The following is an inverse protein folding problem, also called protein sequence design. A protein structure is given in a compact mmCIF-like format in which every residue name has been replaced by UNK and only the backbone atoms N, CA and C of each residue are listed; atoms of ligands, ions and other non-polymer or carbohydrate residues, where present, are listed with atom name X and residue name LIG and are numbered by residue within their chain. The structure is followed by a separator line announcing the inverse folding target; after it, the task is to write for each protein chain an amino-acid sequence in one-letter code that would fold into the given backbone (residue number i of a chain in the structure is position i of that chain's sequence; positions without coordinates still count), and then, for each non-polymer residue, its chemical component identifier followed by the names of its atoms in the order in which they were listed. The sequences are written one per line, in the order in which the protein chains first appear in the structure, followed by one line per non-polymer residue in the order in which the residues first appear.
data_IF_740330137064
#
_entry.id   IF_740330137064
#
_cell.length_a   1.000
_cell.length_b   1.000
_cell.length_c   1.000
_cell.angle_alpha   90.00
_cell.angle_beta   90.00
_cell.angle_gamma   90.00
#
_symmetry.space_group_name_H-M   'P 1'
#
loop_
_entity.id
_entity.type
_entity.pdbx_description
1 polymer ?
#
# COMPACT_ATOMS: atom_id res chain seq x y z
N UNK A 1 10.21 -63.18 44.74
CA UNK A 1 9.22 -61.75 43.83
C UNK A 1 10.26 -61.83 42.55
N UNK A 2 9.38 -61.58 41.29
CA UNK A 2 9.85 -61.77 39.79
C UNK A 2 10.39 -61.26 39.50
N UNK A 3 11.72 -61.24 38.91
CA UNK A 3 12.76 -60.64 36.99
C UNK A 3 11.34 -60.18 36.26
N UNK A 4 11.53 -59.16 35.68
CA UNK A 4 11.27 -58.81 34.42
C UNK A 4 11.63 -57.60 33.61
N UNK A 5 12.28 -57.65 32.39
CA UNK A 5 12.72 -56.53 31.13
C UNK A 5 11.65 -55.80 30.80
N UNK A 6 12.35 -55.19 30.51
CA UNK A 6 11.08 -54.12 29.15
C UNK A 6 12.48 -52.74 28.92
N UNK A 7 13.57 -52.76 27.84
CA UNK A 7 13.03 -52.84 26.79
C UNK A 7 12.83 -51.22 26.11
N UNK A 8 14.06 -50.01 26.14
CA UNK A 8 13.83 -48.64 25.65
C UNK A 8 13.20 -49.41 24.00
N UNK A 9 12.39 -48.28 23.50
CA UNK A 9 12.25 -47.80 21.90
C UNK A 9 12.39 -46.30 21.94
N UNK A 10 13.54 -46.18 21.23
CA UNK A 10 13.71 -44.61 20.56
C UNK A 10 12.94 -44.64 19.68
N UNK A 11 11.98 -43.93 19.58
CA UNK A 11 11.41 -43.31 18.40
C UNK A 11 12.15 -42.14 17.45
N UNK A 12 12.52 -42.12 16.50
CA UNK A 12 13.30 -40.96 15.55
C UNK A 12 12.22 -40.70 14.71
N UNK A 13 11.93 -38.86 15.16
CA UNK A 13 11.52 -38.43 14.06
C UNK A 13 12.65 -38.10 12.39
N UNK A 14 12.07 -38.21 11.69
CA UNK A 14 12.86 -38.11 10.74
C UNK A 14 12.16 -36.94 9.80
N UNK A 15 13.50 -36.05 9.72
CA UNK A 15 13.41 -34.29 9.36
C UNK A 15 14.70 -34.19 8.39
N UNK A 16 14.19 -34.22 6.81
CA UNK A 16 15.04 -33.75 5.80
C UNK A 16 15.07 -32.46 5.61
N UNK A 17 15.85 -31.76 5.46
CA UNK A 17 15.52 -30.39 5.25
C UNK A 17 15.53 -30.00 3.44
N UNK A 18 14.58 -29.13 3.53
CA UNK A 18 14.38 -28.51 2.25
C UNK A 18 15.86 -28.21 1.28
N UNK A 19 15.75 -28.43 0.45
CA UNK A 19 17.15 -27.70 -0.39
C UNK A 19 16.77 -26.40 -1.11
N UNK A 20 17.75 -25.12 -0.58
CA UNK A 20 17.66 -23.94 -1.56
C UNK A 20 17.86 -24.52 -2.90
N UNK A 21 17.21 -23.64 -3.81
CA UNK A 21 18.05 -24.32 -5.17
C UNK A 21 18.18 -22.43 -5.56
N UNK A 22 18.73 -21.13 -5.82
CA UNK A 22 19.50 -20.33 -6.35
C UNK A 22 20.06 -20.04 -7.74
N UNK A 23 20.21 -19.77 -8.46
CA UNK A 23 20.38 -19.19 -10.25
C UNK A 23 20.45 -20.12 -10.95
N UNK A 24 20.17 -20.56 -12.01
CA UNK A 24 20.96 -19.14 -13.16
C UNK A 24 20.35 -18.69 -14.29
N UNK A 25 20.44 -17.45 -14.71
CA UNK A 25 19.74 -16.40 -15.81
C UNK A 25 20.45 -17.08 -17.12
N UNK A 26 20.01 -17.59 -18.35
CA UNK A 26 20.21 -17.89 -19.41
C UNK A 26 19.43 -17.26 -20.79
N UNK A 27 20.15 -15.84 -21.57
CA UNK A 27 19.11 -15.26 -22.43
C UNK A 27 18.08 -16.31 -23.11
N UNK A 28 17.22 -15.79 -23.83
CA UNK A 28 16.23 -16.07 -25.12
C UNK A 28 16.32 -14.89 -25.85
N UNK A 29 16.69 -15.68 -27.02
CA UNK A 29 16.61 -15.10 -28.53
C UNK A 29 15.30 -15.37 -29.43
N UNK A 30 14.70 -15.09 -30.15
CA UNK A 30 13.46 -15.58 -31.26
C UNK A 30 13.74 -15.98 -32.21
N UNK A 31 13.48 -17.10 -32.92
CA UNK A 31 13.17 -18.12 -34.43
C UNK A 31 12.34 -17.73 -34.33
N UNK A 32 11.88 -17.69 -35.95
CA UNK A 32 10.26 -17.76 -36.56
C UNK A 32 10.24 -18.84 -37.64
N UNK A 33 9.14 -19.49 -37.36
CA UNK A 33 8.60 -20.57 -38.54
C UNK A 33 7.58 -20.92 -38.40
N UNK A 34 6.51 -20.94 -39.19
CA UNK A 34 5.45 -21.43 -39.69
C UNK A 34 5.75 -22.58 -40.93
N UNK A 35 4.97 -23.51 -41.52
CA UNK A 35 3.27 -23.02 -41.06
C UNK A 35 2.06 -24.18 -41.30
N UNK A 36 1.09 -24.08 -42.01
CA UNK A 36 0.35 -24.73 -42.27
C UNK A 36 -0.89 -25.54 -41.80
N UNK A 37 -1.93 -25.43 -41.57
CA UNK A 37 -3.33 -25.88 -41.56
C UNK A 37 -3.37 -27.08 -41.65
N UNK A 38 -4.65 -27.66 -41.12
CA UNK A 38 -5.37 -28.72 -41.86
C UNK A 38 -7.08 -28.33 -41.31
N UNK A 39 -8.32 -28.63 -42.00
CA UNK A 39 -9.37 -28.75 -42.05
C UNK A 39 -10.47 -29.72 -42.75
N UNK A 40 -11.62 -30.07 -42.11
CA UNK A 40 -12.73 -29.88 -41.33
C UNK A 40 -13.30 -31.28 -40.65
N UNK A 41 -13.84 -31.31 -40.34
CA UNK A 41 -15.46 -31.48 -41.33
C UNK A 41 -16.51 -30.48 -40.78
N UNK A 42 -18.06 -30.54 -41.13
CA UNK A 42 -19.26 -30.00 -40.23
C UNK A 42 -20.42 -30.83 -40.32
N UNK A 43 -21.18 -30.41 -39.80
CA UNK A 43 -22.33 -31.29 -39.55
C UNK A 43 -22.99 -31.17 -38.00
N UNK A 44 -24.31 -30.98 -37.62
CA UNK A 44 -25.36 -30.93 -38.14
C UNK A 44 -26.71 -29.41 -37.63
N UNK A 45 -27.46 -29.73 -37.93
CA UNK A 45 -28.46 -27.97 -38.01
C UNK A 45 -29.42 -28.40 -37.33
N UNK A 46 -29.54 -26.95 -37.01
CA UNK A 46 -30.46 -26.07 -36.06
C UNK A 46 -31.71 -26.72 -35.60
N UNK A 47 -31.73 -26.50 -34.07
CA UNK A 47 -33.22 -25.52 -33.60
C UNK A 47 -32.79 -24.05 -33.44
N UNK A 48 -34.19 -23.44 -33.75
CA UNK A 48 -34.00 -21.89 -33.56
C UNK A 48 -35.31 -22.00 -31.93
N UNK A 49 -34.81 -21.72 -31.00
CA UNK A 49 -35.94 -21.12 -29.83
C UNK A 49 -35.15 -19.96 -29.25
N UNK A 50 -35.73 -18.47 -29.42
CA UNK A 50 -35.27 -17.43 -28.70
C UNK A 50 -35.80 -17.65 -27.35
N UNK A 51 -34.94 -17.25 -26.56
CA UNK A 51 -35.33 -16.92 -24.88
C UNK A 51 -34.66 -15.46 -24.97
N UNK A 52 -35.89 -14.21 -24.65
CA UNK A 52 -35.59 -13.06 -24.31
C UNK A 52 -35.02 -13.11 -22.64
N UNK A 53 -34.50 -12.46 -21.92
CA UNK A 53 -33.78 -12.64 -20.57
C UNK A 53 -34.72 -11.60 -20.07
N UNK A 54 -35.67 -12.56 -18.59
CA UNK A 54 -36.74 -12.14 -17.79
C UNK A 54 -35.73 -10.89 -17.32
N UNK A 55 -36.69 -9.39 -17.59
CA UNK A 55 -36.39 -8.31 -16.05
C UNK A 55 -37.18 -9.27 -14.72
N UNK A 56 -36.72 -8.76 -13.84
CA UNK A 56 -37.09 -9.35 -12.55
C UNK A 56 -37.76 -7.80 -11.62
N UNK A 57 -37.83 -6.67 -12.22
CA UNK A 57 -38.13 -5.59 -11.92
C UNK A 57 -38.79 -4.72 -12.58
N UNK A 58 -40.14 -5.36 -12.53
CA UNK A 58 -42.15 -4.31 -12.37
C UNK A 58 -43.19 -5.40 -12.24
N UNK A 59 -43.92 -4.81 -12.02
CA UNK A 59 -45.06 -5.56 -11.62
C UNK A 59 -46.48 -4.79 -10.59
N UNK A 60 -46.86 -3.64 -11.05
CA UNK A 60 -48.28 -2.86 -10.64
C UNK A 60 -49.40 -3.38 -9.38
N UNK A 61 -49.55 -2.39 -8.56
CA UNK A 61 -50.31 -1.35 -8.79
C UNK A 61 -50.44 -0.41 -8.26
N UNK A 62 -51.17 0.73 -8.88
CA UNK A 62 -52.06 2.35 -7.86
C UNK A 62 -52.64 2.37 -6.67
N UNK A 63 -52.73 3.02 -5.66
CA UNK A 63 -53.55 3.22 -4.97
C UNK A 63 -53.37 3.92 -3.95
N UNK A 64 -53.86 5.33 -3.41
CA UNK A 64 -54.56 6.09 -2.91
C UNK A 64 -53.68 6.74 -1.84
N UNK A 65 -53.13 7.95 -1.47
CA UNK A 65 -53.38 8.87 -0.46
C UNK A 65 -52.92 8.78 0.84
N UNK A 66 -51.39 10.01 0.58
CA UNK A 66 -50.74 10.49 2.06
C UNK A 66 -50.74 9.96 3.28
N UNK A 67 -49.47 9.80 4.18
CA UNK A 67 -49.07 10.71 4.85
C UNK A 67 -47.57 11.15 5.15
N UNK A 68 -46.88 12.27 5.32
CA UNK A 68 -46.12 12.84 5.98
C UNK A 68 -44.80 12.25 5.99
N UNK A 69 -43.66 13.03 5.59
CA UNK A 69 -42.39 13.53 6.07
C UNK A 69 -41.33 12.55 6.96
N UNK A 70 -40.22 11.92 6.17
CA UNK A 70 -39.20 11.62 6.12
C UNK A 70 -38.02 11.62 5.00
N UNK A 71 -37.24 12.78 5.01
CA UNK A 71 -36.62 13.36 3.76
C UNK A 71 -35.16 14.19 4.10
N UNK A 72 -34.37 14.44 4.71
CA UNK A 72 -32.84 14.85 4.98
C UNK A 72 -32.22 14.44 5.80
N UNK A 73 -30.88 14.60 5.33
CA UNK A 73 -29.88 13.56 5.85
C UNK A 73 -29.29 12.43 4.89
N UNK A 74 -27.93 12.18 4.19
CA UNK A 74 -26.93 12.93 4.72
C UNK A 74 -26.33 13.45 3.39
N UNK A 75 -26.01 14.71 3.90
CA UNK A 75 -24.45 15.16 3.26
C UNK A 75 -23.32 16.02 4.05
N UNK A 76 -22.14 15.75 3.89
CA UNK A 76 -20.96 16.31 4.66
C UNK A 76 -21.48 17.58 5.05
N UNK A 77 -21.37 18.16 6.51
CA UNK A 77 -21.29 19.47 6.25
C UNK A 77 -19.84 20.00 6.09
N UNK A 78 -19.78 20.69 5.22
CA UNK A 78 -18.37 21.53 4.92
C UNK A 78 -17.50 22.47 5.58
N UNK A 79 -18.30 22.43 7.08
CA UNK A 79 -17.77 24.36 7.67
C UNK A 79 -17.27 23.91 8.77
N UNK A 80 -16.52 23.14 8.99
CA UNK A 80 -14.88 23.24 10.10
C UNK A 80 -13.50 22.95 9.81
N UNK A 81 -13.75 23.92 9.25
CA UNK A 81 -11.64 24.25 9.50
C UNK A 81 -11.63 25.99 8.52
N UNK A 82 -10.74 26.81 9.06
CA UNK A 82 -10.53 27.72 8.33
C UNK A 82 -9.66 27.81 7.17
N UNK A 83 -9.37 27.70 6.37
CA UNK A 83 -8.49 27.61 4.94
C UNK A 83 -7.80 28.39 5.31
N UNK A 84 -6.45 27.94 5.47
CA UNK A 84 -5.13 28.41 5.91
C UNK A 84 -4.60 28.48 3.99
N UNK A 85 -4.83 29.35 3.34
CA UNK A 85 -4.31 30.51 2.60
C UNK A 85 -3.88 29.48 1.30
N UNK A 86 -4.68 28.59 0.83
CA UNK A 86 -5.05 29.09 -1.19
C UNK A 86 -5.57 29.91 -1.33
N UNK A 87 -4.85 30.67 -1.92
CA UNK A 87 -4.95 31.81 -3.01
C UNK A 87 -5.19 31.72 -4.34
N UNK A 88 -6.44 30.69 -4.63
CA UNK A 88 -6.40 30.79 -6.35
C UNK A 88 -5.58 31.31 -7.54
N UNK A 89 -5.60 32.53 -7.00
CA UNK A 89 -5.14 33.78 -7.75
C UNK A 89 -3.52 34.16 -8.01
N UNK A 90 -3.08 33.21 -7.81
CA UNK A 90 -1.51 33.66 -7.82
C UNK A 90 -0.70 32.05 -8.49
N UNK A 91 -1.30 31.46 -9.53
CA UNK A 91 -0.57 30.26 -10.13
C UNK A 91 -1.49 29.90 -11.59
N UNK A 92 -1.03 30.02 -12.64
CA UNK A 92 -1.54 29.95 -14.08
C UNK A 92 -1.15 28.44 -14.16
N UNK A 93 -0.43 27.80 -13.23
CA UNK A 93 -0.07 26.39 -13.33
C UNK A 93 -1.30 25.34 -12.19
N UNK A 94 -1.12 24.20 -12.59
CA UNK A 94 -1.92 23.19 -11.43
C UNK A 94 -0.72 22.96 -10.62
N UNK A 95 -0.84 22.59 -9.24
CA UNK A 95 -0.17 21.97 -8.01
C UNK A 95 -0.02 21.00 -8.55
N UNK A 96 1.43 20.60 -8.15
CA UNK A 96 2.41 19.31 -8.13
C UNK A 96 1.69 18.24 -7.47
N UNK A 97 1.28 17.42 -8.02
CA UNK A 97 1.01 16.54 -7.19
C UNK A 97 1.91 14.82 -6.50
N UNK A 98 1.74 15.05 -5.39
CA UNK A 98 2.11 13.83 -4.69
C UNK A 98 1.14 12.39 -5.26
N UNK A 99 1.52 11.15 -5.47
CA UNK A 99 1.24 9.92 -5.13
C UNK A 99 1.92 8.88 -3.96
N UNK A 100 1.46 8.69 -3.06
CA UNK A 100 1.55 7.62 -2.48
C UNK A 100 1.19 6.58 -2.52
N UNK A 101 1.53 5.18 -2.14
CA UNK A 101 1.18 3.85 -2.89
C UNK A 101 1.82 2.78 -1.56
N UNK A 102 0.42 2.09 -0.50
CA UNK A 102 0.87 1.85 0.84
C UNK A 102 -0.07 0.33 0.29
N UNK A 103 0.53 -0.51 1.30
CA UNK A 103 0.12 -1.68 1.04
C UNK A 103 -1.44 -1.91 1.92
N UNK A 104 -1.84 -1.79 3.26
CA UNK A 104 -2.68 -1.39 4.10
C UNK A 104 -3.39 0.21 4.71
N UNK A 105 -4.77 0.05 5.74
CA UNK A 105 -4.62 1.38 5.77
C UNK A 105 -3.89 1.45 7.12
N UNK A 106 -2.91 2.34 7.73
CA UNK A 106 -2.44 2.65 8.87
C UNK A 106 -0.85 3.35 8.24
N UNK A 107 0.02 2.44 7.21
CA UNK A 107 1.12 1.91 6.68
C UNK A 107 1.55 4.29 6.06
N UNK A 108 0.54 4.08 5.87
CA UNK A 108 0.41 5.89 5.26
C UNK A 108 0.87 6.88 6.57
N UNK A 109 0.08 7.09 7.45
CA UNK A 109 0.31 7.01 8.63
C UNK A 109 1.38 7.48 9.34
N UNK A 110 2.14 5.93 9.01
CA UNK A 110 3.33 5.66 9.60
C UNK A 110 4.55 5.94 8.84
N UNK A 111 4.46 5.66 7.53
CA UNK A 111 5.56 5.99 6.72
C UNK A 111 6.10 7.45 6.18
N UNK A 112 4.67 8.06 5.54
CA UNK A 112 4.52 9.06 5.10
C UNK A 112 3.68 10.28 5.45
N UNK A 113 3.06 10.26 6.40
CA UNK A 113 1.56 10.79 7.10
C UNK A 113 2.14 12.48 7.17
N UNK A 114 3.58 12.68 7.94
CA UNK A 114 4.04 13.62 7.69
C UNK A 114 4.59 14.25 6.29
N UNK A 115 5.16 13.80 5.55
CA UNK A 115 5.21 14.10 4.11
C UNK A 115 3.70 14.29 3.17
N UNK A 116 2.74 14.09 3.46
CA UNK A 116 1.49 13.88 3.15
C UNK A 116 0.92 15.36 3.30
N UNK A 117 1.11 15.64 5.02
CA UNK A 117 0.73 16.80 5.68
C UNK A 117 1.36 17.90 5.15
N UNK A 118 2.62 17.69 5.21
CA UNK A 118 4.05 18.87 4.37
C UNK A 118 3.08 19.13 3.57
N UNK A 119 3.42 18.48 2.49
CA UNK A 119 2.63 18.82 0.97
C UNK A 119 0.91 19.55 0.80
N UNK A 120 0.42 19.23 1.89
CA UNK A 120 -0.86 19.60 1.78
C UNK A 120 -0.76 21.28 2.38
N UNK A 121 0.32 21.60 3.09
CA UNK A 121 0.39 22.22 3.75
C UNK A 121 0.56 23.66 2.63
N UNK A 122 1.80 22.75 1.55
CA UNK A 122 2.31 23.71 0.81
C UNK A 122 1.71 24.12 -0.61
N UNK A 123 0.43 23.38 -0.68
CA UNK A 123 -0.51 23.64 -1.04
C UNK A 123 -0.09 22.95 -2.36
N UNK A 124 0.23 21.14 -2.31
CA UNK A 124 0.27 20.27 -3.20
C UNK A 124 -0.81 19.73 -3.12
N UNK A 125 -1.06 18.53 -4.29
CA UNK A 125 -2.04 17.95 -4.15
C UNK A 125 -2.00 16.65 -3.64
N UNK A 126 -2.10 15.86 -3.12
CA UNK A 126 -1.60 14.29 -2.54
C UNK A 126 -3.09 13.59 -2.73
N UNK A 127 -1.96 12.67 -3.74
CA UNK A 127 -3.44 11.35 -4.05
C UNK A 127 -2.44 9.58 -2.89
N UNK A 128 -3.62 9.48 -1.82
CA UNK A 128 -3.13 8.42 -1.27
C UNK A 128 -3.47 7.07 -2.05
N UNK A 129 -2.95 5.66 -2.57
CA UNK A 129 -3.15 4.43 -3.18
C UNK A 129 -3.14 3.93 -1.91
N UNK A 130 -4.37 2.80 -1.50
CA UNK A 130 -3.67 1.70 -0.70
C UNK A 130 -4.58 0.71 -0.99
N UNK A 131 -3.81 -0.72 -1.48
CA UNK A 131 -3.07 -1.92 -2.29
C UNK A 131 -4.76 -2.93 -1.59
N UNK A 132 -4.66 -3.09 -0.57
CA UNK A 132 -5.54 -4.19 0.16
C UNK A 132 -6.80 -2.96 1.28
N UNK A 133 -7.62 -3.58 2.33
CA UNK A 133 -8.48 -3.37 3.21
C UNK A 133 -7.58 -3.66 4.61
N UNK A 134 -6.63 -4.15 4.93
CA UNK A 134 -6.14 -4.85 6.11
C UNK A 134 -6.79 -5.98 6.22
N UNK A 135 -7.49 -6.58 5.39
CA UNK A 135 -8.82 -7.58 6.69
C UNK A 135 -8.22 -8.65 7.46
N UNK A 136 -6.82 -9.07 7.17
CA UNK A 136 -5.89 -10.20 7.60
C UNK A 136 -5.52 -9.68 9.03
N UNK A 137 -5.75 -8.15 9.10
CA UNK A 137 -4.88 -7.57 10.36
C UNK A 137 -5.28 -7.94 11.68
N UNK A 138 -4.60 -7.87 12.87
CA UNK A 138 -4.81 -8.45 14.50
C UNK A 138 -4.88 -6.79 14.95
N UNK A 139 -6.29 -7.55 15.82
CA UNK A 139 -6.84 -6.29 16.36
C UNK A 139 -6.39 -5.65 18.14
N UNK A 140 -4.88 -4.94 18.23
CA UNK A 140 -4.28 -4.81 18.96
C UNK A 140 -4.88 -4.32 20.50
N UNK A 141 -6.08 -3.23 20.32
CA UNK A 141 -7.76 -2.76 20.96
C UNK A 141 -8.31 -4.17 22.03
N UNK A 142 -8.06 -4.60 23.16
CA UNK A 142 -8.80 -5.49 23.79
C UNK A 142 -10.27 -5.58 23.75
N UNK A 143 -10.78 -4.21 23.40
CA UNK A 143 -12.52 -4.20 24.05
C UNK A 143 -12.68 -4.24 22.19
N UNK A 144 -11.62 -4.15 20.97
CA UNK A 144 -12.36 -4.36 20.25
C UNK A 144 -12.16 -5.74 19.58
N UNK A 145 -11.44 -6.28 20.05
CA UNK A 145 -10.86 -7.82 19.77
C UNK A 145 -12.48 -8.98 20.15
N UNK A 146 -12.93 -8.52 18.64
CA UNK A 146 -14.46 -9.43 19.04
C UNK A 146 -14.38 -10.18 17.15
N UNK A 147 -15.12 -11.64 17.55
CA UNK A 147 -15.28 -12.40 16.26
C UNK A 147 -16.29 -11.60 15.15
N UNK A 148 -17.35 -10.22 15.75
CA UNK A 148 -17.93 -9.53 14.77
C UNK A 148 -16.67 -8.36 14.22
N UNK A 149 -16.21 -8.06 14.99
CA UNK A 149 -15.09 -7.00 14.33
C UNK A 149 -13.79 -7.33 12.99
N UNK A 150 -13.76 -8.78 14.01
CA UNK A 150 -12.64 -9.45 12.84
C UNK A 150 -13.25 -9.95 11.51
N UNK A 151 -14.61 -10.49 11.47
CA UNK A 151 -15.88 -10.43 10.56
C UNK A 151 -15.78 -8.73 9.22
N UNK A 152 -15.58 -8.16 9.99
CA UNK A 152 -15.83 -6.86 9.20
C UNK A 152 -14.82 -6.03 9.28
N UNK A 153 -12.94 -6.38 9.36
CA UNK A 153 -11.96 -5.13 9.97
C UNK A 153 -11.62 -4.68 8.73
N UNK A 154 -11.66 -5.11 7.38
CA UNK A 154 -11.50 -3.95 6.49
C UNK A 154 -12.69 -2.91 6.03
N UNK A 155 -13.53 -3.55 6.86
CA UNK A 155 -14.55 -2.00 6.84
C UNK A 155 -14.25 -1.25 7.89
N UNK A 156 -14.05 -1.45 9.18
CA UNK A 156 -13.52 -0.55 10.26
C UNK A 156 -12.35 0.25 9.85
N UNK A 157 -11.56 -0.51 9.13
CA UNK A 157 -10.03 -0.21 8.99
C UNK A 157 -9.88 1.02 7.56
N UNK A 158 -11.65 1.10 7.03
CA UNK A 158 -11.81 1.84 6.02
C UNK A 158 -12.43 3.31 6.50
N UNK A 159 -13.03 3.59 7.39
CA UNK A 159 -12.92 4.39 8.36
C UNK A 159 -12.15 4.87 9.13
N UNK A 160 -11.59 4.11 9.24
CA UNK A 160 -10.06 4.77 10.44
C UNK A 160 -9.31 5.56 9.19
N UNK A 161 -9.14 4.58 8.22
CA UNK A 161 -8.52 5.47 7.04
C UNK A 161 -8.93 7.10 6.41
N UNK A 162 -10.60 7.33 6.48
CA UNK A 162 -11.16 8.05 6.16
C UNK A 162 -11.16 9.67 7.18
N UNK A 163 -11.07 8.63 8.66
CA UNK A 163 -10.92 9.89 9.35
C UNK A 163 -9.11 10.07 9.46
N UNK A 164 -8.36 9.93 9.55
CA UNK A 164 -6.72 9.74 9.23
C UNK A 164 -6.47 10.29 8.35
N UNK A 165 -7.21 10.45 6.60
CA UNK A 165 -7.31 11.21 5.94
C UNK A 165 -7.49 12.71 5.92
N UNK A 166 -8.40 12.88 6.90
CA UNK A 166 -9.44 14.14 7.55
C UNK A 166 -8.10 14.86 8.67
N UNK A 167 -7.60 14.34 9.22
CA UNK A 167 -6.94 14.78 10.41
C UNK A 167 -5.69 15.39 9.52
N UNK A 168 -5.28 14.74 8.74
CA UNK A 168 -3.76 14.89 7.67
C UNK A 168 -4.21 15.92 6.70
N UNK A 169 -5.49 16.10 6.07
CA UNK A 169 -5.78 17.25 5.31
C UNK A 169 -5.82 16.48 3.79
N UNK A 170 -5.78 15.48 3.75
CA UNK A 170 -5.82 14.80 2.39
C UNK A 170 -7.27 14.19 1.87
N UNK A 171 -7.50 14.30 0.68
CA UNK A 171 -9.09 14.70 0.12
C UNK A 171 -8.90 13.58 -1.07
N UNK A 172 -8.38 13.24 -1.47
CA UNK A 172 -7.96 12.25 -2.40
C UNK A 172 -7.56 10.46 -2.13
N UNK A 173 -8.19 9.74 -2.59
CA UNK A 173 -7.70 8.16 -1.87
C UNK A 173 -8.13 7.59 -2.21
N UNK A 174 -7.44 6.23 -3.27
CA UNK A 174 -8.21 5.24 -4.11
C UNK A 174 -7.72 3.92 -3.59
N UNK A 175 -8.54 2.82 -3.68
CA UNK A 175 -8.24 1.78 -3.35
C UNK A 175 -7.40 0.54 -4.62
N UNK A 176 -6.99 -0.16 -4.59
CA UNK A 176 -6.37 -1.30 -5.62
C UNK A 176 -7.34 -2.32 -6.00
N UNK A 177 -7.80 -2.72 -4.88
CA UNK A 177 -9.23 -3.42 -4.51
C UNK A 177 -8.44 -4.92 -4.41
N UNK A 178 -7.37 -4.94 -3.87
CA UNK A 178 -7.09 -6.28 -3.56
C UNK A 178 -7.49 -6.91 -2.07
N UNK A 179 -7.62 -7.90 -1.91
CA UNK A 179 -6.94 -8.85 -0.21
C UNK A 179 -6.05 -8.69 0.46
N UNK A 180 -6.14 -8.31 1.18
CA UNK A 180 -4.66 -8.64 2.47
C UNK A 180 -4.49 -10.03 2.49
N UNK A 181 -2.73 -10.01 2.10
CA UNK A 181 -2.19 -11.48 1.92
C UNK A 181 -1.83 -12.48 3.32
N UNK A 182 -2.15 -11.25 4.34
CA UNK A 182 -1.19 -12.41 5.65
C UNK A 182 -0.08 -11.84 5.79
N UNK A 183 0.67 -12.21 6.95
CA UNK A 183 2.10 -12.65 6.68
C UNK A 183 2.47 -13.80 5.75
N UNK A 184 3.53 -13.76 5.75
CA UNK A 184 4.37 -14.52 4.63
C UNK A 184 4.16 -15.48 5.39
N UNK A 185 4.11 -16.66 4.46
CA UNK A 185 3.27 -18.75 4.99
C UNK A 185 2.43 -18.73 6.26
N UNK A 186 1.81 -17.88 6.33
CA UNK A 186 0.40 -17.84 7.09
C UNK A 186 -0.69 -18.37 5.50
N UNK A 187 -1.81 -18.87 6.24
CA UNK A 187 -2.75 -19.70 4.94
C UNK A 187 -3.69 -18.28 4.57
N UNK A 188 -3.52 -17.13 4.82
CA UNK A 188 -3.60 -16.15 4.05
C UNK A 188 -2.96 -15.86 2.53
N UNK A 189 -1.87 -15.96 3.34
CA UNK A 189 -0.54 -15.71 1.68
C UNK A 189 -1.10 -16.86 0.81
N UNK A 190 -1.69 -17.60 0.66
CA UNK A 190 -2.31 -18.78 -0.28
C UNK A 190 -3.42 -18.95 -0.88
N UNK A 191 -4.39 -17.68 -0.47
CA UNK A 191 -5.47 -17.74 -0.95
C UNK A 191 -5.37 -16.85 -3.00
N UNK A 192 -5.69 -17.48 -3.29
CA UNK A 192 -5.37 -17.11 -4.43
C UNK A 192 -6.02 -15.63 -5.49
N UNK A 193 -6.73 -15.24 -4.24
CA UNK A 193 -7.61 -14.05 -4.47
C UNK A 193 -6.77 -12.55 -4.12
N UNK A 194 -5.46 -13.17 -2.77
CA UNK A 194 -4.93 -12.43 -1.78
C UNK A 194 -3.38 -11.14 -3.29
N UNK A 195 -3.38 -10.17 -2.23
CA UNK A 195 -2.94 -9.39 -3.37
C UNK A 195 -0.98 -9.58 -3.98
N UNK A 196 -0.36 -10.77 -3.01
CA UNK A 196 0.83 -11.58 -3.43
C UNK A 196 0.83 -12.69 -4.10
N UNK A 197 -0.66 -12.99 -4.36
CA UNK A 197 -0.99 -13.77 -5.74
C UNK A 197 -1.56 -13.37 -7.25
N UNK A 198 -1.87 -11.72 -6.47
CA UNK A 198 -2.36 -11.26 -8.11
C UNK A 198 -1.69 -11.27 -8.98
N UNK A 199 -1.67 -11.74 -10.48
CA UNK A 199 -0.43 -11.44 -11.14
C UNK A 199 -0.31 -9.44 -11.53
N UNK A 200 1.23 -9.66 -11.59
CA UNK A 200 1.66 -8.49 -11.74
C UNK A 200 1.62 -7.42 -12.81
N UNK A 201 1.37 -7.98 -13.77
CA UNK A 201 1.04 -7.33 -15.31
C UNK A 201 -0.26 -6.68 -14.77
N UNK A 202 -1.42 -7.15 -14.54
CA UNK A 202 -3.13 -6.84 -14.19
C UNK A 202 -2.74 -5.61 -12.89
N UNK A 203 -2.14 -6.25 -11.64
CA UNK A 203 -2.18 -5.06 -10.35
C UNK A 203 -1.32 -4.41 -10.97
N UNK A 204 -0.13 -4.22 -12.09
CA UNK A 204 0.62 -3.07 -12.38
C UNK A 204 -0.80 -1.89 -13.21
N UNK A 205 -1.23 -2.64 -14.26
CA UNK A 205 -2.01 -2.26 -14.92
C UNK A 205 -3.33 -1.35 -14.45
N UNK A 206 -3.75 -1.75 -13.18
CA UNK A 206 -4.60 -1.02 -12.06
C UNK A 206 -4.06 0.03 -11.55
N UNK A 207 -2.89 -0.15 -11.28
CA UNK A 207 -2.30 1.36 -10.82
C UNK A 207 -1.47 2.27 -11.67
N UNK A 208 -1.21 1.79 -12.75
CA UNK A 208 -0.78 2.41 -14.08
C UNK A 208 -2.02 3.68 -14.49
N UNK A 209 -3.19 3.07 -14.45
CA UNK A 209 -4.48 3.45 -14.61
C UNK A 209 -4.83 5.21 -13.73
N UNK A 210 -4.54 4.82 -12.16
CA UNK A 210 -4.85 5.28 -11.44
C UNK A 210 -3.56 6.73 -11.49
N UNK A 211 -2.20 6.21 -12.16
CA UNK A 211 -1.12 7.38 -12.17
C UNK A 211 -1.68 8.19 -13.35
N UNK A 212 -2.00 7.56 -14.47
CA UNK A 212 -2.68 8.39 -15.99
C UNK A 212 -4.08 8.99 -15.52
N UNK A 213 -4.56 8.89 -14.68
CA UNK A 213 -6.19 9.64 -14.01
C UNK A 213 -5.68 10.51 -13.04
N UNK A 214 -4.71 10.43 -12.26
CA UNK A 214 -4.01 11.10 -11.02
C UNK A 214 -3.13 12.33 -11.23
N UNK A 215 -1.95 11.75 -12.46
CA UNK A 215 -0.86 12.83 -12.73
C UNK A 215 0.03 12.79 -11.54
N UNK A 216 0.63 12.09 -11.41
CA UNK A 216 1.16 12.60 -10.15
C UNK A 216 2.53 13.41 -10.50
N UNK A 217 3.09 13.76 -9.99
CA UNK A 217 4.69 14.47 -10.60
C UNK A 217 5.60 13.69 -9.84
N UNK A 218 5.43 13.47 -8.53
CA UNK A 218 5.85 12.32 -7.77
C UNK A 218 5.00 11.13 -6.87
N UNK A 219 5.90 10.06 -6.67
CA UNK A 219 5.45 8.71 -6.27
C UNK A 219 6.38 8.25 -5.39
N UNK A 220 5.38 7.87 -4.41
CA UNK A 220 6.74 7.02 -2.87
C UNK A 220 5.61 5.61 -2.74
N UNK A 221 6.91 4.57 -2.44
CA UNK A 221 6.05 3.53 -2.28
C UNK A 221 7.45 2.64 -0.80
N UNK A 222 7.58 1.17 -0.79
CA UNK A 222 8.62 0.66 -0.09
C UNK A 222 9.91 0.37 -1.10
N UNK A 223 10.35 0.21 -0.31
CA UNK A 223 12.02 -0.59 -0.90
C UNK A 223 11.34 -2.08 -1.32
N UNK A 224 12.39 -2.90 -2.02
CA UNK A 224 12.33 -3.89 -2.60
C UNK A 224 11.82 -4.93 -1.65
N UNK A 225 12.32 -5.21 -0.42
CA UNK A 225 12.38 -5.85 0.60
C UNK A 225 10.86 -5.38 1.42
N UNK A 226 10.54 -4.43 0.96
CA UNK A 226 8.45 -4.20 1.10
C UNK A 226 9.13 -3.23 2.85
N UNK A 227 9.75 -2.77 3.47
CA UNK A 227 9.98 -2.51 4.54
C UNK A 227 10.62 -3.67 5.72
N UNK A 228 9.94 -4.16 5.73
CA UNK A 228 10.27 -5.10 7.27
C UNK A 228 10.05 -6.39 6.51
N UNK A 229 9.16 -6.72 5.46
CA UNK A 229 9.30 -8.31 4.58
C UNK A 229 8.25 -8.34 4.57
N UNK A 230 6.96 -7.64 4.74
CA UNK A 230 5.57 -8.14 4.39
C UNK A 230 5.61 -8.21 3.46
N UNK A 231 4.48 -9.38 2.59
CA UNK A 231 4.48 -9.87 1.35
C UNK A 231 3.94 -8.57 0.07
N UNK A 232 2.45 -8.14 0.89
CA UNK A 232 1.70 -6.99 0.27
C UNK A 232 2.88 -5.84 0.12
N UNK A 233 3.78 -5.57 0.92
CA UNK A 233 5.01 -4.37 1.19
C UNK A 233 5.60 -4.44 -0.78
N UNK A 234 6.28 -5.74 -0.39
CA UNK A 234 6.47 -5.97 -1.58
C UNK A 234 6.04 -6.05 -2.68
N UNK A 235 4.80 -6.79 -2.35
CA UNK A 235 4.49 -6.30 -3.79
C UNK A 235 3.61 -5.02 -4.44
N UNK A 236 3.35 -3.92 -3.26
CA UNK A 236 3.16 -2.74 -4.00
C UNK A 236 4.58 -1.82 -4.41
N UNK A 237 5.55 -2.26 -3.86
CA UNK A 237 6.61 -2.18 -4.30
C UNK A 237 6.68 -2.66 -5.76
N UNK A 238 7.12 -3.55 -6.03
CA UNK A 238 6.89 -4.42 -7.56
C UNK A 238 5.60 -3.63 -8.22
N UNK A 239 4.74 -3.42 -8.17
CA UNK A 239 3.49 -2.82 -8.65
C UNK A 239 3.64 -1.30 -8.56
N UNK A 240 4.29 -0.42 -7.93
CA UNK A 240 4.21 1.00 -7.74
C UNK A 240 5.66 1.09 -8.79
N UNK A 241 6.76 0.50 -8.92
CA UNK A 241 7.63 0.54 -9.87
C UNK A 241 7.20 0.45 -11.00
N UNK A 242 6.69 -0.85 -11.23
CA UNK A 242 5.77 -1.07 -12.67
C UNK A 242 4.99 0.11 -13.36
N UNK A 243 4.01 0.54 -12.86
CA UNK A 243 3.38 1.88 -12.92
C UNK A 243 4.14 2.89 -13.66
N UNK A 244 5.12 3.08 -12.33
CA UNK A 244 5.66 4.30 -12.89
C UNK A 244 6.70 4.24 -13.71
N UNK A 245 7.32 3.27 -14.06
CA UNK A 245 8.14 2.73 -15.43
C UNK A 245 7.21 2.60 -16.67
N UNK A 246 6.06 2.34 -16.21
CA UNK A 246 4.80 2.03 -18.49
C UNK A 246 3.74 3.57 -18.04
N UNK A 247 3.46 3.93 -17.03
CA UNK A 247 2.61 4.88 -17.35
C UNK A 247 3.05 6.02 -18.47
N UNK A 248 3.91 6.62 -19.03
CA UNK A 248 4.10 7.28 -20.21
C UNK A 248 4.22 6.88 -20.86
N UNK A 249 4.38 5.44 -21.80
CA UNK A 249 4.43 4.91 -22.86
C UNK A 249 3.23 3.88 -23.19
N UNK A 250 2.57 4.72 -24.19
CA UNK A 250 1.60 4.07 -24.88
C UNK A 250 1.10 2.56 -25.08
N UNK A 251 2.41 1.99 -25.75
CA UNK A 251 2.71 1.02 -25.73
C UNK A 251 2.11 -0.35 -24.54
N UNK A 252 2.39 0.46 -23.11
CA UNK A 252 1.88 -0.75 -22.39
C UNK A 252 0.22 -0.16 -21.53
N UNK A 253 -0.73 -1.39 -21.89
CA UNK A 253 -2.12 -1.17 -21.41
C UNK A 253 -2.30 -0.22 -22.60
N UNK A 254 -2.70 -0.10 -23.61
CA UNK A 254 -2.96 0.29 -24.62
C UNK A 254 -4.67 0.71 -24.70
N UNK A 255 -4.97 -0.95 -23.98
CA UNK A 255 -6.69 -0.53 -23.76
C UNK A 255 -7.12 0.50 -22.70
N UNK A 256 -6.35 1.39 -22.07
CA UNK A 256 -6.65 2.04 -21.21
C UNK A 256 -6.34 3.73 -22.17
N UNK A 257 -5.97 3.33 -23.33
CA UNK A 257 -6.04 4.38 -24.00
C UNK A 257 -6.81 4.82 -24.81
N UNK A 258 -6.75 3.76 -25.65
CA UNK A 258 -7.85 3.09 -26.95
C UNK A 258 -9.65 3.18 -26.31
N UNK A 259 -10.28 3.50 -27.54
CA UNK A 259 -11.34 3.77 -27.70
C UNK A 259 -12.15 2.61 -27.63
N UNK A 260 -12.10 0.95 -28.57
CA UNK A 260 -12.53 0.31 -28.98
C UNK A 260 -13.02 -0.81 -27.97
N UNK A 261 -12.13 -0.49 -26.14
CA UNK A 261 -12.23 -1.41 -25.56
C UNK A 261 -13.01 -1.69 -24.47
N UNK A 262 -14.28 -0.50 -24.29
CA UNK A 262 -14.90 0.24 -23.53
C UNK A 262 -15.08 1.70 -23.52
N UNK A 263 -14.19 1.89 -24.32
CA UNK A 263 -13.48 3.42 -23.98
C UNK A 263 -14.46 4.32 -25.04
N UNK A 264 -15.44 4.55 -24.56
CA UNK A 264 -15.71 6.35 -24.83
C UNK A 264 -14.96 7.24 -24.11
N UNK A 265 -13.68 6.83 -24.20
CA UNK A 265 -12.97 7.51 -23.08
C UNK A 265 -12.66 9.11 -23.95
N UNK A 266 -13.48 10.17 -23.10
CA UNK A 266 -13.62 11.30 -24.13
C UNK A 266 -12.18 11.83 -24.17
N UNK A 267 -11.93 12.95 -25.09
CA UNK A 267 -10.68 13.75 -24.95
C UNK A 267 -10.45 13.74 -24.07
N UNK A 268 -9.12 14.21 -23.98
CA UNK A 268 -8.36 14.64 -22.40
C UNK A 268 -9.08 16.01 -21.60
N UNK A 269 -9.98 16.31 -22.61
CA UNK A 269 -10.54 17.72 -21.94
C UNK A 269 -12.17 17.24 -21.08
N UNK A 270 -12.26 16.16 -21.92
CA UNK A 270 -13.74 15.76 -21.35
C UNK A 270 -13.63 14.46 -20.51
N UNK A 271 -12.36 13.71 -19.90
CA UNK A 271 -11.80 13.12 -18.76
C UNK A 271 -11.38 11.78 -19.31
N UNK A 272 -10.71 11.73 -20.64
CA UNK A 272 -10.30 10.45 -21.48
C UNK A 272 -8.81 10.50 -20.34
N UNK A 273 -8.11 9.20 -20.82
CA UNK A 273 -6.66 8.90 -20.13
C UNK A 273 -5.51 9.29 -21.42
N UNK A 274 -4.39 9.90 -21.30
CA UNK A 274 -3.78 10.33 -21.52
C UNK A 274 -1.71 9.60 -21.04
N UNK A 275 -1.18 8.92 -21.40
CA UNK A 275 0.31 8.42 -21.06
C UNK A 275 0.45 9.80 -20.27
N UNK A 276 1.18 9.38 -19.25
CA UNK A 276 1.86 10.31 -17.87
C UNK A 276 3.00 9.74 -17.59
N UNK A 277 4.26 10.75 -17.59
CA UNK A 277 5.36 10.19 -16.91
C UNK A 277 5.50 10.98 -15.19
N UNK A 278 5.35 10.29 -14.76
CA UNK A 278 6.10 11.01 -13.54
C UNK A 278 7.54 11.04 -13.23
N UNK A 279 8.24 12.14 -12.69
CA UNK A 279 9.11 12.56 -12.29
C UNK A 279 10.56 12.02 -11.13
N UNK A 280 9.59 11.76 -10.63
CA UNK A 280 10.68 11.26 -9.30
C UNK A 280 9.51 9.87 -8.62
N UNK A 281 10.70 9.13 -8.58
CA UNK A 281 9.46 7.97 -7.45
C UNK A 281 10.88 7.60 -6.54
N UNK A 282 10.33 7.64 -5.11
CA UNK A 282 11.13 7.48 -3.54
C UNK A 282 10.49 6.06 -3.13
N UNK A 283 11.30 5.69 -2.23
CA UNK A 283 11.39 4.40 -1.20
C UNK A 283 11.12 4.86 -0.09
N UNK A 284 10.28 4.36 0.68
CA UNK A 284 9.96 4.86 2.37
C UNK A 284 11.63 4.33 2.61
N UNK A 285 12.47 5.21 3.72
CA UNK A 285 13.51 4.76 4.05
C UNK A 285 13.33 4.47 5.61
N UNK A 286 14.08 3.23 6.44
CA UNK A 286 13.72 2.87 8.04
C UNK A 286 15.41 3.30 8.36
N UNK A 287 15.83 4.70 9.03
CA UNK A 287 17.08 4.68 9.26
C UNK A 287 17.50 4.21 10.32
N UNK A 288 19.09 3.81 10.30
CA UNK A 288 19.75 2.85 10.89
C UNK A 288 19.53 3.51 12.72
N UNK A 289 20.38 5.17 12.03
CA UNK A 289 20.51 5.96 13.56
C UNK A 289 19.13 6.15 13.91
N UNK A 290 17.77 6.53 13.82
CA UNK A 290 16.76 6.64 14.24
C UNK A 290 16.26 5.20 14.83
N UNK A 291 16.34 4.19 14.44
CA UNK A 291 15.63 2.88 14.80
C UNK A 291 16.82 2.42 15.84
N UNK A 292 18.56 2.60 16.01
CA UNK A 292 19.22 2.14 16.67
C UNK A 292 18.81 3.33 18.66
N UNK A 293 18.58 4.61 17.99
CA UNK A 293 18.08 5.60 19.15
C UNK A 293 17.22 5.26 19.81
N UNK A 294 15.97 4.89 19.07
CA UNK A 294 14.21 4.31 19.88
C UNK A 294 14.90 2.91 20.90
N UNK A 295 15.44 2.31 19.76
CA UNK A 295 16.08 0.81 20.69
C UNK A 295 17.23 1.21 22.05
N UNK A 296 17.71 1.94 21.98
CA UNK A 296 18.93 2.56 23.27
C UNK A 296 18.01 2.89 24.07
N UNK A 297 16.98 3.90 23.75
CA UNK A 297 15.99 4.56 24.73
C UNK A 297 15.14 3.07 24.96
N UNK A 298 14.52 2.47 24.61
CA UNK A 298 13.72 1.54 25.52
C UNK A 298 14.65 1.02 26.28
N UNK A 299 15.58 0.26 25.93
CA UNK A 299 16.39 -0.89 26.69
C UNK A 299 17.19 0.53 27.82
N UNK A 300 17.70 1.78 28.19
CA UNK A 300 17.78 2.69 28.85
C UNK A 300 16.27 3.01 30.01
N UNK A 301 15.21 2.93 29.21
CA UNK A 301 14.08 2.66 30.62
C UNK A 301 13.95 1.22 30.95
N UNK A 302 14.69 0.33 30.77
CA UNK A 302 14.63 -1.30 31.34
C UNK A 302 13.54 -2.09 30.92
N UNK A 303 12.92 -1.74 29.35
CA UNK A 303 12.52 -2.57 28.50
C UNK A 303 13.38 -2.83 27.41
N UNK A 304 12.94 -4.11 27.09
CA UNK A 304 13.08 -4.94 25.67
C UNK A 304 12.62 -3.71 24.99
N UNK A 305 13.27 -3.70 24.02
CA UNK A 305 13.03 -3.52 22.68
C UNK A 305 12.62 -4.42 21.82
N UNK A 306 11.52 -4.34 20.97
CA UNK A 306 10.89 -5.53 19.67
C UNK A 306 12.46 -5.51 18.70
N UNK A 307 13.17 -4.48 18.69
CA UNK A 307 14.21 -4.38 17.37
C UNK A 307 15.64 -4.82 18.41
N UNK A 308 15.89 -5.25 19.61
CA UNK A 308 16.67 -6.05 19.92
C UNK A 308 17.11 -7.63 19.73
N UNK A 309 18.32 -7.96 20.08
CA UNK A 309 18.78 -9.04 19.83
C UNK A 309 17.66 -10.21 20.48
N UNK A 310 17.41 -11.40 20.04
CA UNK A 310 16.43 -12.03 21.19
C UNK A 310 17.79 -12.64 21.96
N UNK A 311 17.60 -12.42 22.97
CA UNK A 311 18.62 -13.03 24.33
C UNK A 311 19.13 -14.13 24.29
N UNK A 312 17.67 -15.04 24.05
CA UNK A 312 18.37 -17.00 24.44
C UNK A 312 17.87 -17.67 22.24
N UNK A 313 18.67 -16.95 21.39
CA UNK A 313 18.94 -17.22 19.91
C UNK A 313 20.22 -17.68 20.39
N UNK A 314 20.08 -19.00 19.36
CA UNK A 314 20.73 -19.89 18.36
C UNK A 314 21.67 -18.90 17.70
N UNK A 315 23.06 -19.25 17.52
CA UNK A 315 23.62 -18.24 16.41
C UNK A 315 23.49 -18.16 15.29
N UNK A 316 22.70 -19.72 14.49
CA UNK A 316 21.76 -19.08 13.34
C UNK A 316 20.64 -18.55 13.30
N UNK A 317 20.09 -18.36 14.55
CA UNK A 317 18.80 -17.35 14.58
C UNK A 317 19.23 -15.70 14.97
N UNK A 318 20.22 -15.97 15.49
CA UNK A 318 20.98 -14.88 15.66
C UNK A 318 21.44 -14.20 13.99
N UNK A 319 22.30 -14.64 13.61
CA UNK A 319 22.52 -14.23 11.80
C UNK A 319 21.50 -14.24 11.21
N UNK A 320 20.65 -14.54 11.13
CA UNK A 320 18.96 -14.50 10.33
C UNK A 320 18.63 -13.32 11.09
N UNK A 321 18.54 -13.23 12.16
CA UNK A 321 17.79 -11.74 12.62
C UNK A 321 19.01 -10.72 12.06
N UNK A 322 20.16 -10.67 12.18
CA UNK A 322 21.18 -9.68 11.28
C UNK A 322 20.66 -9.50 10.07
N UNK A 323 20.86 -10.48 9.41
CA UNK A 323 20.49 -10.67 7.84
C UNK A 323 19.34 -10.17 7.99
N UNK A 324 18.44 -9.88 8.46
CA UNK A 324 16.80 -9.69 8.08
C UNK A 324 16.84 -7.79 8.67
N UNK A 325 17.63 -7.62 9.60
CA UNK A 325 17.73 -6.31 10.43
C UNK A 325 18.80 -4.87 9.32
N UNK A 326 19.51 -5.91 8.27
CA UNK A 326 20.48 -5.56 7.04
C UNK A 326 19.46 -5.40 6.41
N UNK A 327 18.44 -5.69 5.87
CA UNK A 327 17.64 -5.69 4.59
C UNK A 327 16.11 -4.71 5.11
N UNK A 328 16.37 -4.15 6.00
CA UNK A 328 14.82 -3.48 6.80
C UNK A 328 15.75 -2.06 7.33
N UNK A 329 16.42 -2.21 7.60
CA UNK A 329 17.41 -0.82 8.21
C UNK A 329 18.61 -0.09 6.72
N UNK A 330 18.31 1.34 6.92
CA UNK A 330 19.26 2.13 5.55
C UNK A 330 20.27 2.81 6.25
N UNK A 331 21.31 2.73 6.13
CA UNK A 331 22.60 3.19 6.50
C UNK A 331 22.31 5.02 6.41
N UNK A 332 22.59 5.81 7.15
CA UNK A 332 22.11 7.30 6.99
C UNK A 332 23.00 8.09 5.78
N UNK A 333 24.21 7.45 5.34
CA UNK A 333 25.04 8.13 4.31
C UNK A 333 23.89 7.47 3.15
N UNK A 334 23.15 6.43 2.78
CA UNK A 334 22.83 6.21 1.88
C UNK A 334 21.39 6.60 1.95
N UNK A 335 20.36 7.31 2.72
CA UNK A 335 19.37 8.45 2.91
C UNK A 335 19.69 9.48 2.04
N UNK A 336 18.66 9.68 0.89
CA UNK A 336 18.86 10.33 -0.24
C UNK A 336 17.99 11.78 0.17
N UNK A 337 17.23 11.47 0.98
CA UNK A 337 15.92 12.88 1.08
C UNK A 337 15.54 12.91 2.74
N UNK A 338 15.51 13.63 3.23
CA UNK A 338 15.34 14.09 4.57
C UNK A 338 14.05 14.92 4.97
N UNK A 339 12.68 14.95 4.68
CA UNK A 339 11.93 15.27 4.78
C UNK A 339 11.50 15.70 6.27
N UNK A 340 11.80 17.39 6.63
CA UNK A 340 11.48 17.93 8.07
C UNK A 340 9.79 17.68 8.39
N UNK A 341 9.28 17.20 9.07
CA UNK A 341 7.29 17.26 9.77
C UNK A 341 7.73 17.74 10.55
N UNK A 342 8.42 18.22 11.44
CA UNK A 342 7.90 18.88 13.19
C UNK A 342 6.64 20.16 12.89
N UNK A 343 6.74 20.83 12.20
CA UNK A 343 5.16 21.52 11.96
C UNK A 343 4.21 20.87 11.48
N UNK A 344 3.98 19.72 10.81
CA UNK A 344 2.84 18.55 10.63
C UNK A 344 2.88 17.58 11.60
N UNK A 345 3.85 17.61 12.62
CA UNK A 345 3.99 16.26 13.82
C UNK A 345 2.32 16.23 14.04
N UNK A 346 1.60 17.19 14.43
CA UNK A 346 0.31 16.59 15.81
C UNK A 346 -0.61 16.39 14.92
N UNK A 347 -0.46 16.56 13.50
CA UNK A 347 -1.34 16.28 12.27
C UNK A 347 -1.16 14.70 11.87
N UNK A 348 0.09 14.35 11.97
CA UNK A 348 0.75 13.26 11.79
C UNK A 348 0.31 12.11 12.67
N UNK A 349 0.27 12.49 14.14
CA UNK A 349 0.24 11.84 15.46
C UNK A 349 -1.76 11.40 15.66
N UNK A 350 -2.48 13.04 15.51
CA UNK A 350 -4.21 12.87 15.17
C UNK A 350 -4.27 11.75 14.14
N UNK A 351 -3.96 11.92 13.44
CA UNK A 351 -3.90 10.43 11.80
C UNK A 351 -3.30 8.89 12.57
N UNK A 352 -2.48 8.68 13.11
CA UNK A 352 -2.40 7.83 13.80
C UNK A 352 -3.23 7.01 14.70
N UNK A 353 -3.59 8.02 15.69
CA UNK A 353 -4.59 7.32 16.46
C UNK A 353 -5.97 7.68 16.06
N UNK A 354 -6.28 7.31 14.61
CA UNK A 354 -7.32 6.78 13.92
C UNK A 354 -7.87 5.99 13.65
N UNK A 355 -6.62 4.96 13.37
CA UNK A 355 -5.61 3.79 13.22
C UNK A 355 -6.31 2.30 14.31
N UNK A 356 -7.27 2.53 15.23
CA UNK A 356 -7.29 2.39 16.18
C UNK A 356 -7.52 0.67 16.55
N UNK A 357 -7.61 0.01 15.32
CA UNK A 357 -7.63 -1.16 15.46
C UNK A 357 -6.25 -1.97 15.47
N UNK A 358 -5.21 -0.93 15.16
CA UNK A 358 -3.61 -1.19 14.53
C UNK A 358 -2.69 -0.62 15.81
N UNK A 359 -3.37 0.11 16.21
CA UNK A 359 -2.73 1.29 16.78
C UNK A 359 -3.12 1.59 18.79
N UNK A 360 -2.05 1.20 19.33
CA UNK A 360 -2.58 1.54 20.82
C UNK A 360 -1.27 1.95 21.71
N UNK A 361 -2.19 2.30 22.90
CA UNK A 361 -0.70 3.43 23.46
C UNK A 361 0.78 2.91 23.89
N UNK A 362 0.52 1.66 24.42
CA UNK A 362 1.49 0.69 24.61
C UNK A 362 2.63 0.50 23.42
N UNK A 363 1.64 0.71 22.29
CA UNK A 363 2.91 0.33 20.80
C UNK A 363 4.06 0.85 20.95
N UNK A 364 5.35 0.53 20.37
CA UNK A 364 7.07 0.94 20.68
C UNK A 364 6.85 2.32 20.01
N UNK A 365 5.98 2.20 18.97
CA UNK A 365 5.58 3.70 18.02
C UNK A 365 5.68 4.73 18.60
N UNK A 366 4.28 4.50 19.75
CA UNK A 366 3.69 5.80 20.46
C UNK A 366 3.98 5.92 21.65
N UNK A 367 4.73 5.14 22.39
CA UNK A 367 4.95 4.66 23.98
C UNK A 367 5.78 6.27 24.10
N UNK A 368 6.54 6.62 23.59
CA UNK A 368 7.22 7.92 23.96
C UNK A 368 6.94 9.37 23.83
N UNK A 369 5.37 9.44 23.36
CA UNK A 369 4.54 10.56 23.20
C UNK A 369 5.17 11.25 22.22
N UNK A 370 4.28 12.25 21.99
CA UNK A 370 4.28 13.46 20.77
C UNK A 370 5.35 14.22 20.86
N UNK A 371 5.83 14.48 22.11
CA UNK A 371 6.76 15.47 22.03
C UNK A 371 8.00 15.24 22.11
N UNK A 372 8.59 13.67 22.67
CA UNK A 372 9.77 12.97 22.00
C UNK A 372 9.88 12.89 20.85
N UNK A 373 8.67 12.39 20.41
CA UNK A 373 8.76 12.24 18.34
C UNK A 373 9.26 13.48 17.57
N UNK A 374 8.78 14.89 18.56
CA UNK A 374 8.70 16.20 17.89
C UNK A 374 10.51 16.40 18.48
N UNK A 375 11.01 16.44 19.55
CA UNK A 375 12.48 16.60 19.73
C UNK A 375 13.53 15.08 18.85
N UNK A 376 13.35 14.14 19.16
CA UNK A 376 14.13 13.40 18.20
C UNK A 376 13.56 12.44 16.99
N UNK A 377 12.91 12.63 16.47
CA UNK A 377 12.12 11.46 15.14
C UNK A 377 11.55 12.57 14.18
N UNK A 378 11.73 13.74 14.64
CA UNK A 378 10.31 14.86 13.56
C UNK A 378 10.56 14.73 11.78
N UNK A 379 11.35 13.80 11.48
CA UNK A 379 11.91 13.80 10.04
C UNK A 379 11.71 12.07 9.29
N UNK A 380 10.99 12.13 7.99
CA UNK A 380 10.66 11.06 7.38
C UNK A 380 12.02 11.11 6.24
N UNK A 381 12.26 9.98 6.57
CA UNK A 381 13.83 9.60 5.31
C UNK A 381 13.10 8.67 3.60
N UNK A 382 13.95 8.92 2.92
CA UNK A 382 13.58 8.03 1.48
C UNK A 382 14.67 8.18 1.09
N UNK A 383 15.06 7.11 0.08
CA UNK A 383 15.43 7.04 -0.96
C UNK A 383 14.84 6.91 -2.44
N UNK A 384 15.86 8.05 -3.11
CA UNK A 384 15.64 8.25 -4.48
C UNK A 384 15.67 7.11 -5.44
N UNK A 385 14.95 6.75 -5.78
CA UNK A 385 14.67 5.52 -6.46
C UNK A 385 15.45 5.69 -8.35
N UNK A 386 14.29 6.69 -8.55
CA UNK A 386 14.34 6.79 -9.95
C UNK A 386 14.56 8.69 -10.30
N UNK A 387 14.72 9.40 -10.94
CA UNK A 387 14.52 10.23 -11.38
C UNK A 387 14.77 10.89 -12.57
N UNK A 388 13.61 11.46 -13.19
CA UNK A 388 13.64 12.13 -14.86
C UNK A 388 14.36 13.55 -14.71
N UNK A 389 14.60 14.26 -13.87
CA UNK A 389 14.97 15.70 -13.67
C UNK A 389 16.25 15.72 -13.36
N UNK A 390 17.10 16.11 -13.60
CA UNK A 390 18.51 16.88 -12.79
C UNK A 390 18.03 17.03 -11.72
N UNK A 391 19.05 16.43 -10.16
CA UNK A 391 18.94 16.33 -9.02
C UNK A 391 20.31 16.25 -8.21
N UNK A 392 20.16 17.06 -6.84
CA UNK A 392 21.29 16.68 -5.95
C UNK A 392 20.44 16.34 -4.57
N UNK A 393 21.78 15.35 -4.11
CA UNK A 393 21.47 14.55 -3.42
C UNK A 393 22.22 15.31 -1.90
N UNK A 394 22.17 15.08 -0.73
CA UNK A 394 20.92 14.99 -0.02
C UNK A 394 19.56 16.15 -0.71
N UNK A 395 18.00 15.74 -0.85
CA UNK A 395 16.97 16.64 -0.72
C UNK A 395 16.26 16.90 0.42
N UNK A 396 16.19 17.98 1.03
CA UNK A 396 14.68 18.30 1.97
C UNK A 396 13.45 18.26 1.28
N UNK A 397 13.08 18.25 -0.15
CA UNK A 397 11.61 18.22 -0.61
C UNK A 397 11.94 17.68 -1.44
N UNK A 398 10.42 16.40 -1.66
CA UNK A 398 10.48 15.84 -3.12
C UNK A 398 10.08 16.11 -4.38
N UNK A 399 10.09 17.48 -4.40
CA UNK A 399 9.36 17.86 -5.41
C UNK A 399 10.51 19.52 -6.04
N UNK A 400 11.63 18.98 -5.35
CA UNK A 400 12.44 19.76 -5.77
C UNK A 400 13.08 19.55 -7.41
N UNK A 401 13.60 20.37 -8.02
CA UNK A 401 13.72 20.40 -9.62
C UNK A 401 12.51 20.33 -10.25
N UNK A 402 11.19 20.63 -10.01
CA UNK A 402 10.03 20.23 -10.32
C UNK A 402 9.43 21.71 -11.17
N UNK A 403 9.79 23.04 -10.60
CA UNK A 403 9.05 24.23 -10.67
C UNK A 403 9.75 24.54 -12.21
#
# INVERSE_FOLDING_TARGET
MSDSRARSRRIRPDSRPWEANATRSTSWRPSASGPETTRPPSGWRRTRRSREPIDPFTGTASGGARHESAGRMYGPRRDLWPDPRYDPAMSDQPPLTLMTVHAHPDDETIGTGGLMASAVADGRRVVLVTCTRGEQGEIVVPEMDTPENHRRLGELRAAELEAAMADLGVTEWESLGYRDSDMMGRTGNLDPRCFWQADLDEAGGRLTWLVRRHRPDVMTTYNDFGGYGHPDHIRTHDVAVRAFARAGDPAWYPWQLAPEHGGTGPAEADGGLAPWLPKKLYEQAIPASVRNAMRDRMEALGEQSWWSEPADASPEELEAWRERMAKMLVPDESVTTWIDVADVLDRKWAAIWRHRTQMSPDSPFLRFGVDAWREYWSREAYILRESRVPTAIPETDVFAGLA
#
